data_IF_236542563863
#
_entry.id   IF_236542563863
#
_cell.length_a   1.000
_cell.length_b   1.000
_cell.length_c   1.000
_cell.angle_alpha   90.00
_cell.angle_beta   90.00
_cell.angle_gamma   90.00
#
_symmetry.space_group_name_H-M   'P 1'
#
loop_
_entity.id
_entity.type
_entity.pdbx_description
1 polymer ?
#
# COMPACT_ATOMS: atom_id res chain seq x y z
N UNK A 1 -5.39 -5.33 -5.48
CA UNK A 1 -5.76 -4.75 -4.57
C UNK A 1 -4.86 -3.62 -3.90
N UNK A 2 -4.69 -2.27 -3.64
CA UNK A 2 -4.39 -1.37 -2.82
C UNK A 2 -4.93 -0.67 -1.64
N UNK A 3 -4.78 0.09 -1.37
CA UNK A 3 -5.18 0.98 0.38
C UNK A 3 -5.11 2.21 -0.29
N UNK A 4 -6.16 3.14 0.85
CA UNK A 4 -6.48 4.39 0.62
C UNK A 4 -5.18 5.58 0.96
N UNK A 5 -4.06 4.61 1.82
CA UNK A 5 -3.04 5.43 2.01
C UNK A 5 -1.49 5.22 0.98
N UNK A 6 -1.58 4.55 0.15
CA UNK A 6 -0.86 4.18 -0.84
C UNK A 6 -0.85 4.87 -1.87
N UNK A 7 -2.58 5.06 -2.13
CA UNK A 7 -2.89 6.07 -3.15
C UNK A 7 -2.54 7.24 -2.55
N UNK A 8 -2.69 8.04 -1.49
CA UNK A 8 -2.28 9.19 -0.89
C UNK A 8 -0.62 9.51 -0.71
N UNK A 9 0.28 8.63 -0.48
CA UNK A 9 1.78 8.39 -1.04
C UNK A 9 1.77 8.55 -2.89
N UNK A 10 1.20 7.82 -3.71
CA UNK A 10 1.23 8.01 -4.87
C UNK A 10 0.86 9.23 -5.34
N UNK A 11 -0.16 10.02 -4.77
CA UNK A 11 -0.46 11.14 -5.30
C UNK A 11 0.49 12.20 -4.86
N UNK A 12 0.92 11.69 -3.83
CA UNK A 12 2.44 12.96 -3.38
C UNK A 12 3.46 12.67 -4.47
N UNK A 13 4.04 11.33 -4.45
CA UNK A 13 4.94 10.66 -5.16
C UNK A 13 5.41 11.44 -6.59
N UNK A 14 3.81 11.34 -7.25
CA UNK A 14 3.88 11.37 -8.86
C UNK A 14 3.31 13.00 -8.56
N UNK A 15 2.84 13.93 -7.67
CA UNK A 15 3.04 15.38 -8.06
C UNK A 15 4.35 16.31 -7.37
N UNK A 16 5.41 15.48 -7.09
CA UNK A 16 6.89 15.70 -7.18
C UNK A 16 7.54 15.58 -8.72
N UNK A 17 6.63 14.55 -9.40
CA UNK A 17 7.32 14.13 -10.93
C UNK A 17 6.87 15.22 -11.75
N UNK A 18 5.23 14.83 -12.23
CA UNK A 18 4.74 15.30 -12.97
C UNK A 18 3.62 16.58 -12.77
N UNK A 19 3.76 17.16 -11.04
CA UNK A 19 2.60 18.50 -10.95
C UNK A 19 1.65 17.68 -10.19
N UNK A 20 0.76 18.75 -9.10
CA UNK A 20 -0.06 18.46 -9.00
C UNK A 20 -1.50 17.61 -9.87
N UNK A 21 -1.77 18.57 -10.78
CA UNK A 21 -2.42 18.37 -11.92
C UNK A 21 -2.36 17.23 -12.37
N UNK A 22 -1.42 17.01 -12.77
CA UNK A 22 -1.39 15.29 -13.71
C UNK A 22 -1.31 14.27 -12.84
N UNK A 23 -0.92 14.60 -11.42
CA UNK A 23 -0.97 13.55 -10.09
C UNK A 23 -2.53 12.76 -9.81
N UNK A 24 -2.99 14.47 -9.53
CA UNK A 24 -4.46 14.20 -9.35
C UNK A 24 -5.15 13.06 -10.02
N UNK A 25 -4.91 13.56 -12.00
CA UNK A 25 -5.66 12.49 -12.96
C UNK A 25 -5.64 11.09 -12.53
N UNK A 26 -4.21 11.22 -12.60
CA UNK A 26 -3.54 9.09 -12.37
C UNK A 26 -4.68 9.04 -11.52
N UNK A 27 -4.48 9.67 -10.25
CA UNK A 27 -4.90 9.12 -8.85
C UNK A 27 -6.70 8.55 -9.20
N UNK A 28 -7.18 10.13 -9.51
CA UNK A 28 -8.73 9.85 -10.05
C UNK A 28 -8.57 8.52 -11.11
N UNK A 29 -7.85 8.19 -12.37
CA UNK A 29 -7.98 7.17 -12.78
C UNK A 29 -7.89 5.74 -11.97
N UNK A 30 -6.87 5.39 -11.42
CA UNK A 30 -7.07 4.29 -10.17
C UNK A 30 -8.15 4.08 -9.89
N UNK A 31 -9.07 5.01 -8.73
CA UNK A 31 -10.09 5.72 -8.55
C UNK A 31 -11.13 4.69 -9.10
N UNK A 32 -11.66 4.89 -10.72
CA UNK A 32 -12.23 4.86 -11.65
C UNK A 32 -12.24 3.44 -12.21
N UNK A 33 -11.01 2.84 -11.86
CA UNK A 33 -10.63 1.26 -12.32
C UNK A 33 -11.61 0.28 -11.31
N UNK A 34 -11.38 -1.34 -11.87
CA UNK A 34 -12.07 -2.18 -11.45
C UNK A 34 -11.20 -2.45 -10.12
N UNK A 35 -9.98 -2.05 -9.83
CA UNK A 35 -9.45 -2.20 -8.43
C UNK A 35 -10.37 -2.13 -7.47
N UNK A 36 -9.55 -3.25 -6.34
CA UNK A 36 -10.32 -3.24 -5.04
C UNK A 36 -9.07 -2.40 -4.21
N UNK A 37 -10.07 -1.74 -3.59
CA UNK A 37 -9.10 0.00 -3.05
C UNK A 37 -9.84 -0.08 -1.20
N UNK A 38 -9.15 -0.71 -0.47
CA UNK A 38 -9.38 -0.92 0.66
C UNK A 38 -9.40 0.76 1.52
N UNK A 39 -10.33 1.24 2.33
CA UNK A 39 -10.12 2.27 3.45
C UNK A 39 -9.85 2.06 4.38
N UNK A 40 -8.54 2.34 4.86
CA UNK A 40 -7.95 2.18 6.28
C UNK A 40 -8.82 2.86 7.14
N UNK A 41 -8.56 1.53 8.42
CA UNK A 41 -9.55 2.08 9.64
C UNK A 41 -8.44 1.44 11.01
N UNK A 42 -8.92 1.51 12.25
CA UNK A 42 -8.88 1.17 13.29
C UNK A 42 -8.43 0.15 13.65
N UNK A 43 -8.57 -0.82 12.48
CA UNK A 43 -8.60 -1.97 12.62
C UNK A 43 -7.09 -2.28 12.31
N UNK A 44 -7.09 -2.47 11.00
CA UNK A 44 -5.96 -2.29 10.12
C UNK A 44 -4.76 -1.44 10.52
N UNK A 45 -4.77 -0.67 11.26
CA UNK A 45 -3.95 0.47 12.05
C UNK A 45 -3.68 -0.36 13.28
N UNK A 46 -4.39 -0.58 13.92
CA UNK A 46 -4.04 -0.99 15.48
C UNK A 46 -3.37 -2.92 15.03
N UNK A 47 -3.50 -3.30 14.23
CA UNK A 47 -2.83 -4.65 13.71
C UNK A 47 -1.24 -4.26 13.01
N UNK A 48 -1.68 -3.41 12.36
CA UNK A 48 -0.38 -2.91 11.64
C UNK A 48 1.02 -2.69 13.03
N UNK A 49 0.35 -1.92 14.12
CA UNK A 49 1.19 -1.54 15.25
C UNK A 49 1.44 -2.85 16.12
N UNK A 50 0.62 -3.73 15.96
CA UNK A 50 1.19 -4.90 16.96
C UNK A 50 2.32 -5.80 15.61
N UNK A 51 2.62 -5.61 14.44
CA UNK A 51 3.82 -6.31 14.32
C UNK A 51 5.01 -5.31 13.53
N UNK A 52 4.98 -4.02 14.40
CA UNK A 52 6.10 -2.85 14.30
C UNK A 52 7.47 -3.57 14.67
N UNK A 53 7.59 -4.74 15.77
CA UNK A 53 8.56 -5.03 16.24
C UNK A 53 9.40 -6.43 15.69
N UNK A 54 7.92 -6.97 14.82
CA UNK A 54 8.04 -7.93 14.19
C UNK A 54 8.57 -8.09 12.66
N UNK A 55 8.20 -7.00 11.82
CA UNK A 55 9.04 -6.69 10.26
C UNK A 55 9.72 -5.07 10.21
N UNK A 56 10.58 -5.02 9.93
CA UNK A 56 11.43 -3.88 9.57
C UNK A 56 11.11 -3.31 8.31
N UNK A 57 9.85 -2.74 8.39
CA UNK A 57 9.15 -2.11 7.75
C UNK A 57 8.71 -0.50 8.25
N UNK A 58 8.87 0.41 7.46
CA UNK A 58 8.49 1.62 7.87
C UNK A 58 6.75 1.48 8.04
N UNK A 59 6.11 2.27 8.81
CA UNK A 59 4.87 2.47 9.47
C UNK A 59 3.78 2.23 8.12
N UNK A 60 3.77 2.58 7.39
CA UNK A 60 3.08 3.05 6.00
C UNK A 60 3.22 2.09 5.28
N UNK A 61 4.38 0.98 4.68
CA UNK A 61 5.01 -0.49 4.00
C UNK A 61 4.07 -1.39 5.12
N UNK A 62 4.37 -1.16 6.50
CA UNK A 62 3.48 -2.11 7.42
C UNK A 62 2.15 -2.22 7.14
N UNK A 63 1.31 -0.63 7.55
CA UNK A 63 -0.21 -1.01 6.99
C UNK A 63 -0.69 -1.58 5.76
N UNK A 64 0.05 -1.00 4.61
CA UNK A 64 -0.02 -1.92 3.28
C UNK A 64 -0.36 -3.20 3.57
N UNK A 65 1.61 -3.78 4.13
CA UNK A 65 1.51 -4.92 3.97
C UNK A 65 0.18 -5.74 5.01
N UNK A 66 -0.09 -4.87 6.06
CA UNK A 66 -0.60 -5.83 7.09
C UNK A 66 -2.18 -5.74 6.12
N UNK A 67 -2.87 -4.56 5.73
CA UNK A 67 -3.99 -4.46 4.69
C UNK A 67 -4.06 -5.99 3.81
N UNK A 68 -3.20 -6.62 3.38
CA UNK A 68 -3.06 -7.72 2.52
C UNK A 68 -3.13 -9.05 2.86
N UNK A 69 -2.56 -8.82 4.44
CA UNK A 69 -2.04 -10.12 5.27
C UNK A 69 -3.75 -10.40 5.84
N UNK A 70 -4.79 -9.74 6.03
CA UNK A 70 -5.77 -9.50 6.47
C UNK A 70 -6.88 -9.69 5.49
N UNK A 71 -6.46 -9.38 4.33
CA UNK A 71 -7.96 -9.34 3.31
C UNK A 71 -7.19 -10.98 2.62
N UNK A 72 -6.26 -11.91 3.24
CA UNK A 72 -6.34 -12.95 2.54
C UNK A 72 -5.25 -13.06 1.17
N UNK A 73 -4.43 -12.24 0.87
CA UNK A 73 -3.76 -12.08 -0.35
C UNK A 73 -3.15 -13.13 -0.15
N UNK A 74 -2.64 -13.61 -1.94
CA UNK A 74 -1.64 -14.68 -2.01
C UNK A 74 -0.45 -14.08 -2.36
N UNK A 75 0.02 -12.87 -2.61
CA UNK A 75 1.33 -11.86 -3.70
C UNK A 75 1.07 -10.70 -2.85
N UNK A 76 1.98 -10.15 -2.56
CA UNK A 76 2.86 -8.60 -2.35
C UNK A 76 3.02 -8.32 -3.42
N UNK A 77 2.59 -7.27 -3.98
CA UNK A 77 3.33 -6.55 -5.61
C UNK A 77 4.03 -5.54 -4.94
N UNK A 78 5.32 -5.43 -5.43
CA UNK A 78 5.71 -4.65 -4.94
C UNK A 78 7.34 -4.51 -5.57
N UNK A 79 8.10 -3.37 -5.77
CA UNK A 79 9.21 -2.84 -6.70
C UNK A 79 10.46 -3.35 -5.22
N UNK A 80 9.73 -2.31 -3.82
CA UNK A 80 10.63 -2.54 -2.68
C UNK A 80 10.83 -4.43 -2.50
N UNK A 81 12.58 -4.05 -2.55
CA UNK A 81 12.90 -5.43 -1.62
C UNK A 81 13.06 -5.52 -0.05
N UNK A 82 12.36 -4.75 0.92
CA UNK A 82 11.99 -4.61 2.20
C UNK A 82 10.76 -5.89 2.54
N UNK A 83 9.70 -5.78 1.31
CA UNK A 83 9.15 -7.10 1.35
C UNK A 83 9.58 -8.13 1.13
N UNK A 84 10.94 -8.81 0.99
CA UNK A 84 11.52 -9.69 0.65
C UNK A 84 11.57 -10.59 2.29
N UNK A 85 11.76 -12.10 2.17
CA UNK A 85 11.00 -12.99 2.88
C UNK A 85 10.09 -12.87 4.25
N UNK A 86 9.31 -11.89 3.95
CA UNK A 86 8.32 -11.75 4.76
C UNK A 86 7.21 -13.41 4.64
N UNK A 87 6.06 -13.08 5.38
CA UNK A 87 4.97 -14.29 5.49
C UNK A 87 4.58 -14.16 3.83
N UNK A 88 4.07 -13.31 3.36
CA UNK A 88 3.51 -13.15 2.21
C UNK A 88 4.05 -12.82 1.22
N UNK A 89 4.50 -13.73 0.34
CA UNK A 89 5.73 -13.64 -0.73
C UNK A 89 5.27 -11.97 -1.78
N UNK A 90 6.61 -11.52 -1.92
CA UNK A 90 6.76 -10.40 -2.47
C UNK A 90 6.61 -11.34 -4.52
N UNK A 91 6.00 -10.65 -5.03
CA UNK A 91 6.05 -10.26 -6.46
C UNK A 91 6.28 -8.73 -6.79
N UNK A 92 7.59 -8.88 -8.07
CA UNK A 92 7.82 -7.75 -9.24
C UNK A 92 6.71 -7.85 -9.91
N UNK A 93 6.07 -6.42 -10.52
CA UNK A 93 5.56 -6.50 -11.27
C UNK A 93 5.30 -6.74 -12.61
#
# INVERSE_FOLDING_TARGET
MTNTLCLAEAAVSLSNILGKKDASQCIKSVLRSDAKIIAIDEIIFFEALKRIDRYPLSMFDLIHYTTAMLHQCSVFVSYDKDFDRLELPRREP
#
